data_IF_993250847526
#
_entry.id   IF_993250847526
#
_cell.length_a   1.000
_cell.length_b   1.000
_cell.length_c   1.000
_cell.angle_alpha   90.00
_cell.angle_beta   90.00
_cell.angle_gamma   90.00
#
_symmetry.space_group_name_H-M   'P 1'
#
loop_
_entity.id
_entity.type
_entity.pdbx_description
1 polymer ?
#
# COMPACT_ATOMS: atom_id res chain seq x y z
N UNK A 1 9.28 -16.59 10.82
CA UNK A 1 9.33 -17.13 8.60
C UNK A 1 10.67 -17.14 7.97
N UNK A 2 11.17 -17.16 7.31
CA UNK A 2 12.34 -17.50 6.05
C UNK A 2 12.12 -17.13 4.78
N UNK A 3 12.65 -16.32 4.26
CA UNK A 3 12.28 -16.12 2.48
C UNK A 3 13.94 -16.41 2.28
N UNK A 4 13.75 -17.51 1.34
CA UNK A 4 15.50 -17.59 0.50
C UNK A 4 16.24 -18.25 1.50
N UNK A 5 15.77 -18.75 2.73
CA UNK A 5 16.67 -19.16 3.55
C UNK A 5 17.31 -18.16 4.68
N UNK A 6 16.49 -16.92 4.34
CA UNK A 6 17.10 -15.34 5.52
C UNK A 6 15.67 -15.66 6.31
N UNK A 7 15.57 -14.89 7.52
CA UNK A 7 15.14 -14.54 8.56
C UNK A 7 14.10 -13.55 7.88
N UNK A 8 13.13 -13.28 7.73
CA UNK A 8 12.27 -11.99 7.00
C UNK A 8 12.46 -10.85 8.18
N UNK A 9 12.81 -9.99 7.75
CA UNK A 9 13.32 -9.00 8.79
C UNK A 9 11.63 -8.20 9.95
N UNK A 10 10.72 -8.17 9.37
CA UNK A 10 9.82 -8.08 10.12
C UNK A 10 8.97 -9.69 9.70
N UNK A 11 9.27 -10.69 10.63
CA UNK A 11 8.77 -11.99 10.75
C UNK A 11 7.15 -11.52 10.77
N UNK A 12 6.19 -11.86 10.33
CA UNK A 12 4.87 -12.30 10.33
C UNK A 12 4.77 -13.07 11.63
N UNK A 13 3.83 -13.18 12.59
CA UNK A 13 3.57 -14.18 13.33
C UNK A 13 3.33 -15.98 12.88
N UNK A 14 4.02 -16.67 13.03
CA UNK A 14 3.71 -17.84 12.34
C UNK A 14 2.18 -18.16 12.00
N UNK A 15 1.80 -19.15 11.15
CA UNK A 15 1.03 -20.20 10.66
C UNK A 15 0.46 -20.60 11.66
N UNK A 16 -0.52 -21.44 11.81
CA UNK A 16 -0.98 -22.14 12.77
C UNK A 16 -0.47 -23.84 12.51
N UNK A 17 0.43 -23.63 10.88
CA UNK A 17 0.94 -24.92 10.42
C UNK A 17 2.22 -24.71 9.60
N UNK A 18 3.42 -25.57 9.97
CA UNK A 18 4.22 -25.89 8.75
C UNK A 18 3.73 -25.93 7.22
N UNK A 19 4.61 -24.83 6.54
CA UNK A 19 4.21 -24.78 4.67
C UNK A 19 5.41 -24.54 4.61
N UNK A 20 5.88 -24.95 3.63
CA UNK A 20 7.16 -24.29 2.42
C UNK A 20 6.26 -23.78 1.12
N UNK A 21 6.91 -22.93 0.60
CA UNK A 21 6.41 -22.34 -0.66
C UNK A 21 7.01 -21.57 -1.49
N UNK A 22 7.37 -21.83 -3.04
CA UNK A 22 8.02 -21.41 -3.54
C UNK A 22 7.02 -20.86 -4.56
N UNK A 23 7.28 -19.65 -4.44
CA UNK A 23 6.90 -17.99 -5.65
C UNK A 23 7.33 -18.10 -6.67
N UNK A 24 6.65 -18.48 -7.75
CA UNK A 24 6.62 -18.38 -9.27
C UNK A 24 6.82 -17.34 -9.80
N UNK A 25 8.08 -17.00 -10.63
CA UNK A 25 7.90 -15.42 -11.28
C UNK A 25 6.39 -14.77 -11.95
N UNK A 26 6.06 -13.62 -11.38
CA UNK A 26 4.67 -12.99 -11.62
C UNK A 26 3.78 -13.31 -10.58
N UNK A 27 4.28 -14.36 -9.48
CA UNK A 27 3.49 -14.76 -8.30
C UNK A 27 3.51 -14.31 -7.20
N UNK A 28 2.72 -13.45 -6.74
CA UNK A 28 3.21 -12.96 -4.67
C UNK A 28 2.83 -13.95 -4.00
N UNK A 29 3.48 -14.19 -2.82
CA UNK A 29 2.75 -14.76 -1.66
C UNK A 29 2.46 -13.48 -0.81
N UNK A 30 0.98 -13.01 -0.12
CA UNK A 30 0.70 -11.95 0.31
C UNK A 30 0.27 -12.41 2.21
N UNK A 31 0.47 -11.56 2.72
CA UNK A 31 0.46 -11.96 3.92
C UNK A 31 -0.52 -10.41 4.76
N UNK A 32 -1.42 -10.68 5.37
CA UNK A 32 -2.21 -9.76 6.48
C UNK A 32 -1.16 -9.40 7.48
N UNK A 33 -1.35 -8.10 8.15
CA UNK A 33 -0.83 -7.63 9.20
C UNK A 33 -1.38 -7.85 10.38
N UNK A 34 -2.37 -8.44 10.35
CA UNK A 34 -3.17 -9.13 11.82
C UNK A 34 -2.94 -10.59 11.62
N UNK A 35 -2.15 -11.35 11.86
CA UNK A 35 -2.11 -12.73 11.67
C UNK A 35 -3.10 -13.72 12.46
N UNK A 36 -3.75 -13.05 13.43
CA UNK A 36 -4.57 -13.73 14.16
C UNK A 36 -5.86 -14.09 13.41
N UNK A 37 -6.33 -13.36 12.43
CA UNK A 37 -7.77 -12.89 11.65
C UNK A 37 -7.25 -13.29 10.22
N UNK A 38 -6.77 -13.23 9.67
CA UNK A 38 -6.28 -13.02 8.33
C UNK A 38 -6.17 -14.54 7.60
N UNK A 39 -6.84 -14.76 6.64
CA UNK A 39 -6.97 -15.46 5.48
C UNK A 39 -6.37 -15.02 4.39
N UNK A 40 -4.87 -15.77 4.83
CA UNK A 40 -4.09 -15.30 3.47
C UNK A 40 -3.11 -16.25 2.77
N UNK A 41 -1.93 -15.97 1.98
CA UNK A 41 -1.72 -17.10 1.38
C UNK A 41 -0.88 -18.04 2.53
N UNK A 42 -0.62 -18.30 3.94
CA UNK A 42 -0.36 -18.81 4.72
C UNK A 42 -1.65 -20.37 4.56
N UNK A 43 -2.45 -19.84 4.81
CA UNK A 43 -4.10 -20.64 4.75
C UNK A 43 -3.83 -21.40 3.46
N UNK A 44 -4.17 -20.84 2.65
CA UNK A 44 -4.12 -21.39 1.12
C UNK A 44 -2.87 -22.58 0.91
N UNK A 45 -1.62 -22.40 1.46
CA UNK A 45 -0.57 -23.01 1.54
C UNK A 45 -0.71 -24.38 2.46
N UNK A 46 -1.29 -24.27 2.63
CA UNK A 46 -1.53 -25.44 3.97
C UNK A 46 -2.59 -26.36 3.76
N UNK A 47 -3.90 -25.53 2.99
CA UNK A 47 -5.24 -26.57 2.81
C UNK A 47 -5.22 -27.21 1.80
N UNK A 48 -4.45 -26.71 0.85
CA UNK A 48 -4.61 -26.53 -0.67
C UNK A 48 -3.98 -28.19 -1.24
N UNK A 49 -4.95 -28.95 -1.84
CA UNK A 49 -4.32 -29.81 -2.96
C UNK A 49 -3.61 -29.49 -4.07
N UNK A 50 -2.21 -29.66 -4.79
CA UNK A 50 -1.84 -29.01 -5.46
C UNK A 50 -2.45 -28.82 -6.18
N UNK A 51 -3.11 -29.23 -7.04
CA UNK A 51 -4.22 -28.91 -7.94
C UNK A 51 -5.16 -27.65 -7.81
N UNK A 52 -5.31 -27.22 -6.56
CA UNK A 52 -6.52 -26.14 -6.12
C UNK A 52 -5.40 -24.96 -6.52
N UNK A 53 -4.56 -24.78 -6.06
CA UNK A 53 -3.56 -23.53 -6.17
C UNK A 53 -1.94 -23.71 -5.18
N UNK A 54 -1.09 -22.77 -5.67
CA UNK A 54 0.22 -23.00 -5.12
C UNK A 54 0.21 -22.00 -3.74
N UNK A 55 -0.89 -21.35 -2.92
CA UNK A 55 -0.85 -20.49 -1.94
C UNK A 55 -0.15 -19.23 -2.43
N UNK A 56 -0.37 -18.87 -3.51
CA UNK A 56 0.26 -17.10 -4.29
C UNK A 56 -1.07 -16.79 -5.02
N UNK A 57 -0.84 -15.14 -5.28
CA UNK A 57 -1.74 -14.64 -6.31
C UNK A 57 -1.06 -14.16 -6.88
N UNK A 58 -1.66 -13.80 -8.71
CA UNK A 58 -1.30 -13.27 -9.65
C UNK A 58 -0.80 -12.39 -9.40
N UNK A 59 0.57 -11.36 -10.37
CA UNK A 59 0.84 -10.06 -9.85
C UNK A 59 -0.26 -9.45 -10.30
N UNK A 60 -0.94 -9.68 -11.89
CA UNK A 60 -1.95 -9.09 -12.19
C UNK A 60 -3.56 -8.75 -11.96
N UNK A 61 -3.62 -9.91 -11.01
CA UNK A 61 -5.11 -9.95 -10.09
C UNK A 61 -4.64 -8.83 -8.85
N UNK A 62 -3.41 -7.85 -8.55
CA UNK A 62 -3.33 -7.20 -7.61
C UNK A 62 -3.60 -5.53 -8.28
N UNK A 63 -4.99 -5.12 -7.69
CA UNK A 63 -5.25 -4.42 -8.09
C UNK A 63 -4.66 -2.41 -7.86
N UNK A 64 -3.75 -2.61 -7.32
CA UNK A 64 -2.50 -1.66 -6.80
C UNK A 64 -1.80 -1.77 -5.52
N UNK A 65 -1.07 -1.09 -4.61
CA UNK A 65 -0.39 -0.45 -3.87
C UNK A 65 -1.32 0.19 -3.02
N UNK A 66 -1.32 0.10 -1.80
CA UNK A 66 -1.91 1.20 -0.49
C UNK A 66 -1.12 1.69 0.08
N UNK A 67 -0.83 3.46 -0.29
CA UNK A 67 -0.03 4.52 -0.24
C UNK A 67 -0.42 5.33 0.67
N UNK A 68 -2.15 5.22 1.17
CA UNK A 68 -2.47 6.37 2.30
C UNK A 68 -3.57 5.46 2.69
N UNK A 69 -3.92 6.04 3.40
CA UNK A 69 -5.21 5.86 4.70
C UNK A 69 -6.07 6.71 4.85
N UNK A 70 -7.55 6.61 4.58
CA UNK A 70 -7.93 8.23 4.95
C UNK A 70 -8.75 7.85 6.08
N UNK A 71 -9.62 6.64 6.50
CA UNK A 71 -10.58 6.80 7.56
C UNK A 71 -9.81 5.07 8.53
N UNK A 72 -10.18 5.13 9.35
CA UNK A 72 -11.06 6.41 10.12
C UNK A 72 -10.08 7.76 10.46
N UNK A 73 -10.03 8.81 10.69
CA UNK A 73 -9.41 10.10 10.62
C UNK A 73 -8.00 9.96 11.52
N UNK A 74 -8.39 9.37 12.80
CA UNK A 74 -7.19 9.03 13.59
C UNK A 74 -6.57 8.28 13.19
N UNK A 75 -6.56 7.45 11.87
CA UNK A 75 -5.95 6.34 11.58
C UNK A 75 -5.00 6.98 10.51
N UNK A 76 -5.68 8.11 9.95
CA UNK A 76 -5.39 8.52 8.04
C UNK A 76 -4.22 8.44 8.52
N UNK A 77 -3.32 8.27 7.17
CA UNK A 77 -2.15 9.00 7.07
C UNK A 77 -1.77 8.24 6.02
N UNK A 78 -0.18 8.60 5.71
CA UNK A 78 0.55 7.93 4.30
C UNK A 78 1.32 6.73 5.44
N UNK A 79 1.02 5.65 4.39
CA UNK A 79 1.87 4.55 4.57
C UNK A 79 3.67 4.40 4.52
N UNK A 80 4.44 3.45 5.18
CA UNK A 80 6.12 4.01 5.20
C UNK A 80 6.03 3.38 3.67
N UNK A 81 6.03 3.95 2.69
CA UNK A 81 5.63 3.71 1.16
C UNK A 81 6.80 4.52 0.08
N UNK A 82 7.58 3.91 -0.53
CA UNK A 82 8.40 4.65 -1.56
C UNK A 82 7.55 5.86 -2.65
N UNK A 83 5.99 5.32 -3.26
CA UNK A 83 4.76 6.04 -3.30
C UNK A 83 4.72 7.49 -2.37
N UNK A 84 4.32 6.70 -1.02
CA UNK A 84 3.68 7.90 0.16
C UNK A 84 5.02 9.62 -0.32
N UNK A 85 6.10 9.11 -0.63
CA UNK A 85 7.58 10.48 -0.73
C UNK A 85 6.78 10.99 -1.94
N UNK A 86 6.80 10.33 -3.06
CA UNK A 86 6.03 11.00 -4.23
C UNK A 86 4.53 11.83 -4.24
N UNK A 87 3.61 11.04 -3.53
CA UNK A 87 2.56 11.38 -3.29
C UNK A 87 2.46 12.60 -2.38
N UNK A 88 3.21 12.73 -1.31
CA UNK A 88 3.54 13.96 -0.63
C UNK A 88 3.94 14.66 -1.45
N UNK A 89 5.05 15.19 -2.47
CA UNK A 89 5.53 15.86 -3.20
C UNK A 89 4.66 16.66 -3.93
N UNK A 90 4.00 15.48 -4.81
CA UNK A 90 2.87 16.65 -5.71
C UNK A 90 1.80 16.80 -5.26
N UNK A 91 1.28 16.18 -3.95
CA UNK A 91 0.69 17.05 -2.90
C UNK A 91 0.30 18.62 -2.82
N UNK A 92 1.68 18.92 -2.29
CA UNK A 92 2.29 20.18 -1.93
C UNK A 92 2.07 21.22 -3.28
N UNK A 93 2.73 20.70 -4.02
CA UNK A 93 2.84 21.79 -5.58
C UNK A 93 1.67 21.72 -6.05
N UNK A 94 0.45 20.92 -5.90
CA UNK A 94 -1.29 21.39 -6.01
C UNK A 94 -1.81 21.91 -5.46
N UNK A 95 -1.20 21.92 -4.00
CA UNK A 95 -1.90 22.74 -3.02
C UNK A 95 -1.58 24.38 -3.39
N UNK A 96 -0.34 24.49 -3.57
CA UNK A 96 0.10 25.56 -3.74
C UNK A 96 0.47 26.36 -4.99
N UNK A 97 -0.21 25.63 -6.51
CA UNK A 97 -1.01 26.24 -7.68
C UNK A 97 -2.43 26.29 -7.33
N UNK A 98 -3.37 26.16 -6.41
CA UNK A 98 -4.51 26.15 -6.35
C UNK A 98 -4.17 27.19 -5.70
N UNK A 99 -3.77 27.92 -4.20
CA UNK A 99 -3.33 28.72 -3.66
C UNK A 99 -2.61 30.00 -4.24
N UNK A 100 -2.05 29.47 -5.01
CA UNK A 100 -1.70 30.72 -6.44
C UNK A 100 -2.29 31.53 -7.25
N UNK A 101 -3.42 30.59 -8.01
CA UNK A 101 -4.60 30.75 -8.57
C UNK A 101 -5.66 31.75 -7.77
N UNK A 102 -5.91 31.25 -6.29
CA UNK A 102 -6.80 31.96 -5.65
C UNK A 102 -6.54 33.19 -5.15
N UNK A 103 -5.18 33.85 -5.36
CA UNK A 103 -4.37 34.50 -5.03
C UNK A 103 -4.42 35.65 -5.76
N UNK A 104 -4.40 35.22 -7.55
CA UNK A 104 -4.13 35.94 -8.10
C UNK A 104 -5.61 36.72 -8.67
N UNK A 105 -6.39 35.65 -8.69
CA UNK A 105 -8.06 35.94 -8.69
C UNK A 105 -8.74 37.10 -7.73
N UNK A 106 -7.94 36.76 -6.48
CA UNK A 106 -8.21 37.80 -5.20
C UNK A 106 -7.48 39.19 -6.12
N UNK A 107 -6.83 39.33 -6.11
CA UNK A 107 -6.00 40.36 -6.67
C UNK A 107 -6.37 41.07 -7.97
N UNK A 108 -6.76 40.12 -8.65
CA UNK A 108 -7.64 41.00 -10.05
C UNK A 108 -8.87 41.33 -9.81
N UNK A 109 -9.94 40.99 -8.30
CA UNK A 109 -10.75 41.43 -7.83
C UNK A 109 -10.47 43.29 -7.13
N UNK A 110 -9.31 43.40 -6.78
CA UNK A 110 -9.27 45.01 -5.91
C UNK A 110 -9.53 45.92 -6.95
N UNK A 111 -9.82 46.96 -6.84
CA UNK A 111 -10.16 47.85 -7.51
C UNK A 111 -8.85 48.94 -7.78
N UNK A 112 -8.34 49.02 -9.14
CA UNK A 112 -7.55 49.24 -9.13
C UNK A 112 -7.56 50.88 -9.17
N UNK A 113 -6.66 51.73 -8.30
CA UNK A 113 -6.62 52.99 -8.28
C UNK A 113 -6.06 53.83 -9.17
N UNK A 114 -7.27 54.46 -9.87
CA UNK A 114 -7.00 55.29 -10.91
C UNK A 114 -5.56 56.57 -10.59
N UNK A 115 -4.53 56.41 -10.86
CA UNK A 115 -3.42 57.48 -10.84
C UNK A 115 -4.14 58.89 -11.43
#
# INVERSE_FOLDING_TARGET
>A
MTVGGTPAAQPPAAGNQPFSVTVAPGRLFLLGDNPGISVDSRAAAVTVDPSDGDGTVAATTVGGRVVAVLAPGERGGLLPDRAGAALRRTSWVALAGIALLAAAGLLALLPRRAS
#
